data_IF_368603784512
#
_entry.id   IF_368603784512
#
_cell.length_a   1.000
_cell.length_b   1.000
_cell.length_c   1.000
_cell.angle_alpha   90.00
_cell.angle_beta   90.00
_cell.angle_gamma   90.00
#
_symmetry.space_group_name_H-M   'P 1'
#
loop_
_entity.id
_entity.type
_entity.pdbx_description
1 polymer ?
#
# COMPACT_ATOMS: atom_id res chain seq x y z
N UNK A 1 -14.00 6.09 4.16
CA UNK A 1 -12.81 5.80 3.91
C UNK A 1 -12.25 5.47 5.57
N UNK A 2 -11.70 4.08 5.75
CA UNK A 2 -11.35 3.93 7.04
C UNK A 2 -9.91 3.40 6.90
N UNK A 3 -9.62 2.96 6.04
CA UNK A 3 -8.11 3.08 5.60
C UNK A 3 -7.34 2.82 6.39
N UNK A 4 -6.34 2.82 7.19
CA UNK A 4 -5.78 2.49 8.38
C UNK A 4 -5.98 1.77 9.68
N UNK A 5 -5.57 1.28 10.06
CA UNK A 5 -5.44 0.76 11.42
C UNK A 5 -4.45 1.12 12.30
N UNK A 6 -4.65 1.40 13.98
CA UNK A 6 -3.57 1.06 15.07
C UNK A 6 -2.81 2.03 14.65
N UNK A 7 -2.68 2.93 13.64
CA UNK A 7 -1.16 3.85 12.80
C UNK A 7 0.01 2.81 12.64
N UNK A 8 -0.69 1.51 11.81
CA UNK A 8 0.34 0.81 11.17
C UNK A 8 0.94 1.83 10.22
N UNK A 9 2.43 1.64 9.86
CA UNK A 9 3.46 2.07 9.39
C UNK A 9 3.78 1.18 7.75
N UNK A 10 2.49 0.76 6.55
CA UNK A 10 2.75 0.25 5.33
C UNK A 10 2.51 1.36 4.21
N UNK A 11 3.03 0.87 3.26
CA UNK A 11 2.75 1.38 1.77
C UNK A 11 1.21 0.86 1.68
N UNK A 12 0.02 0.91 1.86
CA UNK A 12 -1.40 0.43 1.46
C UNK A 12 -1.70 0.91 0.65
N UNK A 13 -2.76 0.84 -0.50
CA UNK A 13 -3.95 0.93 -0.96
C UNK A 13 -4.90 0.50 -1.57
N UNK A 14 -6.28 1.24 -1.61
CA UNK A 14 -7.41 1.07 -2.86
C UNK A 14 -7.21 1.75 -3.14
N UNK A 15 -6.58 2.36 -3.95
CA UNK A 15 -6.99 4.07 -5.10
C UNK A 15 -8.22 3.62 -5.94
N UNK A 16 -8.48 2.78 -6.80
CA UNK A 16 -9.44 2.33 -7.50
C UNK A 16 -10.31 2.12 -7.08
N UNK A 17 -11.10 1.98 -5.41
CA UNK A 17 -12.09 2.08 -4.89
C UNK A 17 -12.57 3.18 -4.26
N UNK A 18 -11.57 4.10 -3.97
CA UNK A 18 -11.16 5.42 -3.23
C UNK A 18 -12.22 6.04 -4.82
N UNK A 19 -11.77 6.09 -5.77
CA UNK A 19 -11.74 6.69 -7.01
C UNK A 19 -13.12 6.74 -7.27
N UNK A 20 -14.13 5.35 -7.31
CA UNK A 20 -14.98 5.10 -7.59
C UNK A 20 -16.46 4.90 -6.64
N UNK A 21 -15.76 4.61 -5.62
CA UNK A 21 -16.76 4.34 -4.42
C UNK A 21 -17.76 5.38 -3.81
N UNK A 22 -17.18 6.43 -3.62
CA UNK A 22 -18.34 7.80 -3.55
C UNK A 22 -19.09 7.78 -4.43
N UNK A 23 -18.69 8.25 -5.51
CA UNK A 23 -19.67 8.00 -6.90
C UNK A 23 -20.23 7.15 -7.31
N UNK A 24 -20.30 5.75 -7.27
CA UNK A 24 -21.19 4.74 -7.22
C UNK A 24 -22.29 5.03 -6.01
N UNK A 25 -22.09 4.85 -5.01
CA UNK A 25 -22.68 4.85 -3.91
C UNK A 25 -23.54 6.21 -3.59
N UNK A 26 -23.20 7.32 -4.35
CA UNK A 26 -24.30 8.40 -4.78
C UNK A 26 -25.43 8.10 -5.77
N UNK A 27 -24.51 7.45 -6.95
CA UNK A 27 -25.10 7.21 -8.18
C UNK A 27 -26.23 5.94 -7.96
N UNK A 28 -26.38 5.38 -6.98
CA UNK A 28 -26.98 3.98 -6.83
C UNK A 28 -28.41 3.90 -6.27
N UNK A 29 -29.24 3.17 -6.67
CA UNK A 29 -30.64 2.81 -6.50
C UNK A 29 -31.23 3.53 -5.29
N UNK A 30 -31.84 4.32 -5.18
CA UNK A 30 -32.56 4.80 -3.53
C UNK A 30 -31.53 5.21 -2.88
N UNK A 31 -30.51 5.92 -3.12
CA UNK A 31 -29.22 6.64 -2.53
C UNK A 31 -29.65 7.48 -1.85
N UNK A 32 -29.52 7.23 -0.07
CA UNK A 32 -29.91 8.45 0.65
C UNK A 32 -28.42 9.25 1.27
N UNK A 33 -27.21 8.71 0.47
CA UNK A 33 -26.21 9.17 0.79
C UNK A 33 -26.06 10.89 0.92
N UNK A 34 -25.79 11.42 1.65
CA UNK A 34 -25.67 13.04 2.71
C UNK A 34 -24.09 13.50 2.38
N UNK A 35 -23.08 12.58 2.08
CA UNK A 35 -21.73 12.88 2.49
C UNK A 35 -20.69 11.99 2.20
N UNK A 36 -19.91 12.10 2.14
CA UNK A 36 -18.02 11.28 2.80
C UNK A 36 -17.31 11.23 3.85
N UNK A 37 -16.80 10.45 4.48
CA UNK A 37 -16.04 10.83 5.46
C UNK A 37 -14.62 10.29 5.66
N UNK A 38 -13.15 10.46 6.31
CA UNK A 38 -12.21 9.70 6.48
C UNK A 38 -12.39 8.79 8.17
N UNK A 39 -11.89 7.95 8.61
CA UNK A 39 -12.40 7.56 10.14
C UNK A 39 -10.92 6.95 10.28
N UNK A 40 -9.62 6.98 9.73
CA UNK A 40 -8.76 6.29 9.90
C UNK A 40 -8.46 6.41 11.74
N UNK A 41 -7.48 5.11 12.22
CA UNK A 41 -7.35 5.14 13.58
C UNK A 41 -5.68 5.80 14.14
N UNK A 42 -5.02 5.91 12.73
CA UNK A 42 -3.67 6.73 12.61
C UNK A 42 -3.46 7.40 11.72
N UNK A 43 -3.06 8.44 11.22
CA UNK A 43 -2.70 9.73 10.30
C UNK A 43 -1.12 9.35 10.29
N UNK A 44 -0.48 10.58 9.24
CA UNK A 44 0.87 11.05 8.92
C UNK A 44 1.68 9.57 8.04
N UNK A 45 0.95 8.83 7.49
CA UNK A 45 1.14 7.89 6.22
C UNK A 45 0.41 7.67 4.74
N UNK A 46 0.54 6.92 3.81
CA UNK A 46 -0.19 6.64 2.32
C UNK A 46 -0.98 8.51 2.28
N UNK A 47 0.04 9.89 1.94
CA UNK A 47 -0.72 11.05 1.36
C UNK A 47 -1.55 10.76 0.26
N UNK A 48 -1.65 9.98 -0.55
CA UNK A 48 -1.82 9.89 -1.89
C UNK A 48 -3.35 9.46 -1.86
N UNK A 49 -3.67 8.74 -0.78
CA UNK A 49 -4.81 8.04 -0.12
C UNK A 49 -5.80 8.49 0.24
N UNK A 50 -5.02 9.93 1.12
CA UNK A 50 -6.03 10.93 1.53
C UNK A 50 -6.42 12.22 1.14
N UNK A 51 -5.34 12.47 0.18
CA UNK A 51 -5.56 13.29 -0.83
C UNK A 51 -6.22 13.32 -1.77
N UNK A 52 -6.80 12.01 -2.69
CA UNK A 52 -7.67 11.42 -3.26
C UNK A 52 -8.99 11.34 -2.55
N UNK A 53 -9.05 11.07 -1.42
CA UNK A 53 -10.65 10.38 -0.60
C UNK A 53 -11.32 12.45 -0.42
N UNK A 54 -10.27 12.50 -0.16
CA UNK A 54 -10.67 14.60 0.60
C UNK A 54 -11.33 15.07 -0.84
N UNK A 55 -10.73 14.88 -2.31
CA UNK A 55 -10.84 15.47 -3.58
C UNK A 55 -12.63 14.59 -4.51
N UNK A 56 -12.20 13.62 -3.98
CA UNK A 56 -13.82 12.36 -4.07
C UNK A 56 -14.85 13.42 -3.86
N UNK A 57 -15.33 14.10 -2.10
CA UNK A 57 -15.82 15.14 -1.78
C UNK A 57 -16.81 15.82 -2.69
N UNK A 58 -15.69 16.34 -3.86
CA UNK A 58 -16.03 17.87 -4.67
C UNK A 58 -16.49 16.92 -6.14
N UNK A 59 -15.77 15.82 -6.39
CA UNK A 59 -16.22 15.43 -7.36
C UNK A 59 -18.09 14.63 -7.93
N UNK A 60 -18.72 15.27 -9.01
CA UNK A 60 -19.83 14.48 -8.95
C UNK A 60 -19.64 13.89 -10.41
N UNK A 61 -18.42 13.06 -10.96
CA UNK A 61 -18.49 12.38 -12.16
C UNK A 61 -17.35 11.25 -11.74
N UNK A 62 -16.99 10.21 -12.58
CA UNK A 62 -15.95 9.59 -12.96
C UNK A 62 -14.54 10.19 -12.67
N UNK A 63 -13.46 10.12 -12.00
CA UNK A 63 -12.20 10.29 -11.90
C UNK A 63 -11.39 9.32 -12.59
N UNK A 64 -10.56 10.20 -13.85
CA UNK A 64 -9.82 9.49 -14.87
C UNK A 64 -8.32 9.32 -13.88
N UNK A 65 -8.47 7.87 -12.88
CA UNK A 65 -7.35 7.36 -11.94
C UNK A 65 -6.08 7.81 -12.32
N UNK A 66 -6.02 7.71 -13.90
CA UNK A 66 -4.38 6.71 -14.20
C UNK A 66 -4.18 8.11 -14.24
N UNK A 67 -4.31 9.16 -15.35
CA UNK A 67 -4.24 10.49 -15.19
C UNK A 67 -4.26 11.32 -13.42
N UNK A 68 -4.95 11.30 -12.99
CA UNK A 68 -4.76 11.56 -11.62
C UNK A 68 -3.69 11.57 -10.80
N UNK A 69 -3.31 9.57 -10.81
CA UNK A 69 -1.83 9.47 -10.56
C UNK A 69 -0.82 9.91 -11.15
N UNK A 70 -0.87 9.74 -12.14
CA UNK A 70 0.40 10.57 -13.36
C UNK A 70 0.68 12.46 -12.62
N UNK A 71 -0.48 12.75 -12.77
CA UNK A 71 -0.19 14.51 -12.47
C UNK A 71 0.02 14.64 -10.45
N UNK A 72 -0.09 13.55 -9.81
CA UNK A 72 -0.31 13.75 -8.26
C UNK A 72 1.44 14.28 -7.97
N UNK A 73 2.44 13.66 -8.74
CA UNK A 73 3.82 14.07 -8.54
C UNK A 73 4.08 15.42 -8.44
N UNK A 74 3.84 15.88 -9.93
CA UNK A 74 3.50 17.53 -10.50
C UNK A 74 3.18 18.01 -9.26
N UNK A 75 1.88 17.55 -8.38
CA UNK A 75 0.78 18.26 -7.63
C UNK A 75 2.03 18.44 -5.92
N UNK A 76 2.57 17.49 -6.18
CA UNK A 76 3.15 17.39 -4.32
C UNK A 76 4.45 17.72 -4.84
N UNK A 77 4.78 18.03 -5.79
CA UNK A 77 6.78 18.36 -5.89
C UNK A 77 6.79 19.00 -6.60
N UNK A 78 5.74 19.97 -6.88
CA UNK A 78 6.06 21.12 -7.74
C UNK A 78 6.65 21.48 -9.10
N UNK A 79 7.05 20.56 -9.44
CA UNK A 79 7.45 19.70 -10.88
C UNK A 79 7.25 18.97 -11.42
N UNK A 80 7.37 19.16 -12.88
CA UNK A 80 7.00 17.85 -13.61
C UNK A 80 8.41 17.22 -14.11
N UNK A 81 8.04 15.83 -13.75
CA UNK A 81 9.50 14.68 -13.66
C UNK A 81 8.85 13.80 -14.06
N UNK A 82 9.30 13.05 -15.64
CA UNK A 82 8.71 12.16 -16.17
C UNK A 82 8.92 10.64 -15.01
N UNK A 83 10.23 10.44 -15.11
CA UNK A 83 10.75 9.84 -13.73
C UNK A 83 10.04 8.96 -12.86
N UNK A 84 9.67 10.33 -12.51
CA UNK A 84 8.63 10.41 -11.02
C UNK A 84 7.07 10.10 -11.30
N UNK A 85 6.71 10.65 -12.26
CA UNK A 85 5.17 10.14 -12.83
C UNK A 85 5.29 8.76 -12.79
N UNK A 86 6.40 8.09 -13.96
CA UNK A 86 6.74 6.26 -13.74
C UNK A 86 6.75 5.64 -12.41
N UNK A 87 7.18 6.10 -11.98
CA UNK A 87 7.61 5.80 -10.04
C UNK A 87 6.13 5.71 -9.50
N UNK A 88 5.54 6.97 -9.53
CA UNK A 88 4.67 6.49 -9.17
C UNK A 88 3.42 6.12 -10.06
N UNK A 89 3.08 5.90 -10.90
CA UNK A 89 2.33 4.85 -11.87
C UNK A 89 2.35 3.57 -11.20
N UNK A 90 3.93 3.01 -10.88
CA UNK A 90 4.48 1.42 -10.83
C UNK A 90 3.65 1.84 -9.36
N UNK A 91 3.84 2.79 -8.55
CA UNK A 91 3.01 2.39 -7.19
C UNK A 91 1.49 2.20 -7.18
N UNK A 92 1.00 3.01 -8.12
CA UNK A 92 -0.36 2.72 -8.10
C UNK A 92 -0.86 1.07 -8.47
N UNK A 93 -0.13 0.95 -9.40
CA UNK A 93 -0.36 -0.73 -10.05
C UNK A 93 0.23 -2.13 -9.08
N UNK A 94 0.41 -1.40 -8.05
CA UNK A 94 1.16 -2.61 -6.87
C UNK A 94 0.50 -1.98 -5.93
N UNK A 95 1.66 -1.23 -5.06
CA UNK A 95 1.08 -1.15 -3.06
C UNK A 95 -0.24 -0.20 -3.04
N UNK A 96 -0.70 0.59 -4.23
CA UNK A 96 -1.81 1.12 -4.04
C UNK A 96 -2.61 1.11 -4.41
N UNK A 97 -3.21 -0.38 -5.34
CA UNK A 97 -4.58 -0.67 -5.74
C UNK A 97 -4.50 -2.17 -5.34
N UNK A 98 -4.34 -2.56 -3.70
CA UNK A 98 -4.04 -4.06 -3.48
C UNK A 98 -5.60 -5.32 -3.98
N UNK A 99 -5.13 -5.99 -4.45
CA UNK A 99 -6.42 -7.17 -4.68
C UNK A 99 -6.41 -8.19 -3.48
N UNK A 100 -5.27 -7.83 -2.69
CA UNK A 100 -5.38 -9.51 -1.57
C UNK A 100 -7.31 -9.60 -0.99
N UNK A 101 -7.72 -8.30 -1.09
CA UNK A 101 -8.79 -8.65 -0.12
C UNK A 101 -8.92 -8.50 1.40
N UNK A 102 -7.23 -7.94 1.95
CA UNK A 102 -6.83 -8.10 3.25
C UNK A 102 -7.45 -6.70 3.98
N UNK A 103 -7.20 -6.33 5.15
CA UNK A 103 -7.63 -5.00 5.96
C UNK A 103 -6.00 -4.81 5.86
N UNK A 104 -5.73 -3.07 5.76
CA UNK A 104 -4.70 -2.92 6.07
C UNK A 104 -3.81 -3.09 7.49
N UNK A 105 -2.90 -4.15 7.56
CA UNK A 105 -2.61 -4.32 8.84
C UNK A 105 -1.35 -4.68 8.27
N UNK A 106 -0.25 -4.14 9.06
CA UNK A 106 0.94 -4.18 8.69
C UNK A 106 1.67 -5.89 9.43
N UNK A 107 1.89 -6.22 8.63
CA UNK A 107 2.06 -7.57 8.62
C UNK A 107 4.22 -7.83 8.31
N UNK A 108 4.66 -7.50 7.90
CA UNK A 108 6.05 -7.44 8.41
C UNK A 108 6.81 -8.08 8.81
N UNK A 109 7.72 -8.87 8.27
CA UNK A 109 8.16 -9.43 9.47
C UNK A 109 9.22 -8.48 10.43
N UNK A 110 9.60 -7.25 9.56
CA UNK A 110 10.44 -6.39 11.31
C UNK A 110 9.78 -5.87 12.11
N UNK A 111 7.88 -5.89 12.56
CA UNK A 111 7.38 -5.81 13.16
C UNK A 111 6.70 -6.79 13.80
N UNK A 112 6.75 -7.92 13.28
CA UNK A 112 6.55 -9.12 14.49
C UNK A 112 7.07 -10.04 15.29
N UNK A 113 6.21 -10.72 16.15
CA UNK A 113 7.77 -11.17 17.61
C UNK A 113 8.26 -12.19 16.66
N UNK A 114 9.27 -12.22 17.41
CA UNK A 114 10.56 -13.31 16.97
C UNK A 114 10.65 -14.65 17.15
N UNK A 115 9.02 -14.86 16.54
CA UNK A 115 8.76 -16.58 16.79
C UNK A 115 7.91 -17.26 15.44
N UNK A 116 8.54 -16.34 14.57
CA UNK A 116 7.95 -16.55 13.48
C UNK A 116 8.95 -17.17 12.66
N UNK A 117 9.33 -18.85 12.03
CA UNK A 117 10.51 -19.05 11.59
C UNK A 117 10.26 -18.45 9.94
N UNK A 118 11.83 -17.65 9.62
CA UNK A 118 11.67 -17.32 8.66
C UNK A 118 11.22 -17.82 6.98
N UNK A 119 11.74 -19.10 7.35
CA UNK A 119 11.27 -20.01 5.95
C UNK A 119 10.12 -20.00 5.62
N UNK A 120 8.93 -19.81 6.48
CA UNK A 120 7.58 -19.69 6.32
C UNK A 120 7.14 -18.18 5.16
N UNK A 121 7.90 -17.26 5.04
CA UNK A 121 7.65 -16.34 4.48
C UNK A 121 8.01 -16.31 3.00
N UNK A 122 6.91 -16.99 2.28
CA UNK A 122 6.67 -16.77 0.68
C UNK A 122 7.24 -15.82 0.30
N UNK A 123 8.68 -15.44 -0.52
CA UNK A 123 9.15 -14.12 -1.34
C UNK A 123 9.24 -14.89 -3.03
N UNK A 124 8.06 -14.32 -3.54
CA UNK A 124 7.94 -15.12 -5.08
C UNK A 124 9.16 -14.00 -5.87
N UNK A 125 10.44 -15.08 -6.06
CA UNK A 125 11.36 -14.22 -6.71
C UNK A 125 13.00 -13.93 -6.33
N UNK A 126 12.93 -13.84 -4.69
CA UNK A 126 14.02 -13.21 -4.15
C UNK A 126 15.06 -14.34 -3.46
N UNK A 127 14.82 -16.09 -3.67
CA UNK A 127 15.56 -16.96 -3.12
C UNK A 127 16.04 -17.92 -4.28
N UNK A 128 17.18 -17.92 -5.23
CA UNK A 128 18.45 -18.78 -5.31
C UNK A 128 18.41 -19.51 -4.05
N UNK A 129 17.92 -20.78 -3.63
CA UNK A 129 18.40 -21.47 -3.07
C UNK A 129 19.70 -21.98 -2.29
N UNK A 130 20.33 -21.54 -1.19
CA UNK A 130 21.50 -22.10 -0.52
C UNK A 130 21.10 -22.29 1.07
N UNK A 131 20.34 -23.02 1.26
CA UNK A 131 20.07 -23.60 2.71
C UNK A 131 21.79 -23.90 3.53
N UNK A 132 21.98 -23.15 4.54
CA UNK A 132 22.57 -23.39 5.26
C UNK A 132 22.16 -23.93 6.11
N UNK A 133 22.46 -25.31 7.08
CA UNK A 133 21.68 -25.70 8.08
C UNK A 133 22.12 -25.53 9.26
N UNK A 134 21.17 -24.57 9.83
CA UNK A 134 21.31 -24.51 11.33
C UNK A 134 20.86 -25.49 12.37
N UNK A 135 20.82 -25.95 12.85
CA UNK A 135 20.55 -27.12 13.85
C UNK A 135 19.94 -26.12 15.05
N UNK A 136 18.27 -25.54 14.64
CA UNK A 136 17.97 -25.02 16.16
C UNK A 136 17.59 -26.72 16.93
N UNK A 137 17.90 -26.30 18.12
CA UNK A 137 17.02 -26.76 19.05
C UNK A 137 15.33 -26.64 19.53
N UNK A 138 15.25 -27.83 19.14
CA UNK A 138 13.23 -27.94 19.58
C UNK A 138 13.26 -27.33 20.87
N UNK A 139 11.84 -25.91 20.74
CA UNK A 139 11.79 -25.86 22.18
C UNK A 139 10.34 -26.28 22.30
N UNK A 140 10.12 -27.14 23.45
CA UNK A 140 9.35 -28.55 23.68
C UNK A 140 8.06 -27.88 24.10
N UNK A 141 7.58 -26.23 23.76
CA UNK A 141 6.16 -26.18 24.01
C UNK A 141 5.07 -25.44 23.21
N UNK A 142 5.90 -25.73 21.88
CA UNK A 142 4.87 -25.14 20.54
C UNK A 142 3.61 -26.05 20.52
N UNK A 143 2.19 -25.66 21.32
CA UNK A 143 1.04 -25.97 20.94
C UNK A 143 0.55 -25.96 19.50
N UNK A 144 0.97 -26.88 18.76
CA UNK A 144 -0.22 -26.78 17.64
C UNK A 144 -1.85 -26.71 17.69
N UNK A 145 -1.61 -25.14 17.83
CA UNK A 145 -3.22 -24.64 17.33
C UNK A 145 -3.50 -25.12 15.77
N UNK A 146 -4.53 -25.53 16.10
CA UNK A 146 -5.33 -25.85 14.51
C UNK A 146 -5.05 -25.61 13.48
N UNK A 147 -4.78 -25.80 11.89
CA UNK A 147 -4.31 -25.07 10.91
C UNK A 147 -6.07 -24.56 10.74
N UNK A 148 -6.33 -23.51 11.21
CA UNK A 148 -7.29 -22.76 9.94
C UNK A 148 -6.80 -22.38 9.14
N UNK A 149 -6.78 -22.80 7.82
CA UNK A 149 -6.35 -22.42 6.34
C UNK A 149 -5.96 -20.69 6.34
N UNK A 150 -5.99 -20.00 7.15
CA UNK A 150 -6.03 -18.38 7.09
C UNK A 150 -4.51 -18.12 6.45
N UNK A 151 -4.41 -18.17 5.37
CA UNK A 151 -2.99 -17.35 5.02
C UNK A 151 -3.19 -15.80 5.56
N UNK A 152 -3.74 -15.60 6.27
CA UNK A 152 -3.74 -14.13 7.22
C UNK A 152 -3.25 -14.41 8.35
N UNK A 153 -2.10 -15.36 8.80
CA UNK A 153 -1.04 -15.10 10.08
C UNK A 153 0.37 -15.09 9.78
N UNK A 154 0.51 -15.33 8.18
CA UNK A 154 1.58 -15.59 8.03
C UNK A 154 1.80 -14.40 7.41
N UNK A 155 3.64 -13.87 7.71
CA UNK A 155 4.15 -12.85 7.32
C UNK A 155 4.04 -12.90 4.97
N UNK A 156 3.72 -12.11 4.56
CA UNK A 156 4.02 -12.15 3.20
C UNK A 156 3.49 -10.98 2.18
N UNK A 157 4.76 -10.53 1.35
CA UNK A 157 4.57 -9.39 0.49
C UNK A 157 3.66 -10.14 -0.85
N UNK A 158 2.15 -9.30 -1.08
CA UNK A 158 1.06 -9.18 -1.72
C UNK A 158 1.19 -8.99 -3.28
N UNK A 159 2.45 -8.09 -3.08
CA UNK A 159 2.71 -7.16 -4.49
C UNK A 159 4.12 -7.36 -4.86
N UNK A 160 4.45 -7.24 -6.55
CA UNK A 160 5.85 -7.65 -7.15
C UNK A 160 6.76 -6.77 -6.67
N UNK A 161 7.61 -7.05 -5.89
CA UNK A 161 9.18 -6.60 -5.36
C UNK A 161 9.82 -6.02 -6.61
N UNK A 162 10.26 -6.59 -7.53
CA UNK A 162 10.88 -6.43 -8.65
C UNK A 162 10.51 -5.33 -9.48
N UNK A 163 9.04 -4.66 -9.48
CA UNK A 163 8.24 -3.43 -9.78
C UNK A 163 8.64 -2.23 -8.89
N UNK A 164 8.27 -2.64 -7.44
CA UNK A 164 8.15 -1.74 -6.45
C UNK A 164 9.76 -1.40 -6.33
N UNK A 165 10.65 -2.16 -6.60
CA UNK A 165 12.20 -1.99 -6.17
C UNK A 165 12.55 -1.16 -7.65
N UNK A 166 11.93 -1.18 -8.71
CA UNK A 166 11.89 -0.56 -9.85
C UNK A 166 11.34 1.10 -9.53
N UNK A 167 10.18 1.26 -8.89
CA UNK A 167 9.73 2.29 -8.88
C UNK A 167 10.66 3.23 -7.74
N UNK A 168 11.95 2.45 -6.50
CA UNK A 168 12.04 2.88 -5.70
C UNK A 168 13.85 3.87 -6.71
N UNK A 169 14.10 2.89 -7.28
CA UNK A 169 15.51 3.22 -8.14
C UNK A 169 14.71 4.58 -8.97
N UNK A 170 14.11 5.15 -9.55
CA UNK A 170 13.59 6.04 -10.18
C UNK A 170 13.08 7.08 -9.29
N UNK A 171 12.73 7.07 -7.94
CA UNK A 171 12.71 8.10 -7.41
C UNK A 171 14.17 8.39 -6.21
N UNK A 172 15.09 7.59 -6.71
CA UNK A 172 16.32 7.87 -6.04
C UNK A 172 17.50 8.44 -7.40
N UNK A 173 16.93 8.20 -8.51
CA UNK A 173 17.31 9.01 -9.61
C UNK A 173 16.86 10.10 -9.98
N UNK A 174 15.39 10.33 -9.79
CA UNK A 174 15.07 11.88 -9.94
C UNK A 174 14.92 12.73 -8.73
N UNK A 175 15.03 12.43 -7.34
CA UNK A 175 14.80 13.18 -6.21
C UNK A 175 15.44 14.42 -6.19
N UNK A 176 16.48 14.50 -6.40
CA UNK A 176 17.39 15.36 -6.64
C UNK A 176 16.90 16.79 -7.54
N UNK A 177 15.66 16.43 -8.13
CA UNK A 177 15.78 17.45 -9.34
C UNK A 177 14.42 18.12 -9.00
N UNK A 178 13.90 17.79 -7.51
CA UNK A 178 12.24 18.21 -6.99
C UNK A 178 12.90 18.54 -5.41
N UNK A 179 14.14 18.38 -4.93
CA UNK A 179 14.96 18.64 -3.82
C UNK A 179 14.75 20.10 -3.78
N UNK A 180 14.47 20.69 -4.24
CA UNK A 180 14.68 22.80 -4.08
C UNK A 180 13.13 23.16 -3.69
N UNK A 181 12.53 21.87 -4.37
CA UNK A 181 10.76 22.61 -3.64
C UNK A 181 10.34 22.18 -2.35
N UNK A 182 9.77 23.05 -2.04
CA UNK A 182 9.58 23.51 -0.64
C UNK A 182 8.28 22.54 -0.23
N UNK A 183 7.76 22.02 -1.06
CA UNK A 183 6.85 20.69 -0.71
C UNK A 183 7.70 19.45 -0.22
N UNK A 184 8.39 18.94 -1.20
CA UNK A 184 9.92 18.11 -1.17
C UNK A 184 9.73 17.62 0.81
N UNK A 185 9.41 16.25 1.23
CA UNK A 185 9.51 16.60 2.52
C UNK A 185 9.95 14.69 2.46
#
# INVERSE_FOLDING_TARGET
MLHNFAADFEMYGVLDAVASGPIDARLSENSTMVGVGMSMEGIEQNPIVYDLMSEMSFHQRQVDLQVWVETYPTRRYGKSVVGLQDAWRILHQTLYNCTDGKNDKNRDVIVAFPDVEPFVIQTPGLYARTSKNYSTLALENYVVKDASNDAYEQPHIWYDTVAVIHALELFLEYGDEVSDSSTFR
#
